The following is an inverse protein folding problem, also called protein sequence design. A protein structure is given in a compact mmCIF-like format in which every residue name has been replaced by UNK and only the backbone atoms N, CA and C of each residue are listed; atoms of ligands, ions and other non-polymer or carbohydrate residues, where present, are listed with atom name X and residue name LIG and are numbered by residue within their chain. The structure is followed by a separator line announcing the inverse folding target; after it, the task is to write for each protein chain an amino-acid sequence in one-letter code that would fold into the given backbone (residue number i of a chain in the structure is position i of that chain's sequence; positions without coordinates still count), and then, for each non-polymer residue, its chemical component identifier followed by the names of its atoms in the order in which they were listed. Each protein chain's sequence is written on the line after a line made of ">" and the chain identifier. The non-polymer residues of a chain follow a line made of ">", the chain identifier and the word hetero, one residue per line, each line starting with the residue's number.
data_IF_957419950264
#
_entry.id   IF_957419950264
#
_cell.length_a   1.000
_cell.length_b   1.000
_cell.length_c   1.000
_cell.angle_alpha   90.00
_cell.angle_beta   90.00
_cell.angle_gamma   90.00
#
_symmetry.space_group_name_H-M   'P 1'
#
loop_
_entity.id
_entity.type
_entity.pdbx_description
1 polymer ?
#
# COMPACT_ATOMS: atom_id res chain seq x y z
N UNK A 1 -5.66 -4.37 -3.00
CA UNK A 1 -6.63 -3.27 -4.13
C UNK A 1 -6.18 -1.97 -4.48
N UNK A 2 -6.11 -0.92 -3.82
CA UNK A 2 -6.35 0.95 -3.66
C UNK A 2 -4.66 0.85 -3.84
N UNK A 3 -3.88 0.38 -4.16
CA UNK A 3 -2.36 0.95 -4.65
C UNK A 3 -2.98 0.12 -6.35
N UNK A 4 -2.89 -0.38 -6.45
CA UNK A 4 -3.37 -0.90 -7.58
C UNK A 4 -3.85 -0.08 -8.63
N UNK A 5 -5.16 -0.12 -8.14
CA UNK A 5 -6.69 0.69 -8.75
C UNK A 5 -5.70 2.69 -9.19
N UNK A 6 -5.55 3.01 -8.39
CA UNK A 6 -5.00 4.30 -8.28
C UNK A 6 -3.78 4.15 -9.15
N UNK A 7 -3.24 3.29 -9.15
CA UNK A 7 -1.83 3.00 -10.30
C UNK A 7 -1.95 2.54 -11.79
N UNK A 8 -2.35 1.21 -12.06
CA UNK A 8 -2.79 0.65 -12.85
C UNK A 8 -4.18 0.88 -13.65
N UNK A 9 -4.98 1.49 -12.85
CA UNK A 9 -6.57 1.77 -13.24
C UNK A 9 -6.13 2.94 -13.27
N UNK A 10 -5.11 4.21 -12.96
CA UNK A 10 -5.59 5.45 -13.38
C UNK A 10 -5.37 5.55 -14.60
N UNK A 11 -6.60 7.04 -15.19
CA UNK A 11 -6.62 7.89 -13.77
C UNK A 11 -8.21 7.71 -13.71
N UNK A 12 -8.72 6.74 -13.32
CA UNK A 12 -10.11 6.46 -12.46
C UNK A 12 -10.55 7.08 -11.20
N UNK A 13 -10.03 7.09 -10.51
CA UNK A 13 -10.15 7.50 -9.42
C UNK A 13 -9.41 8.53 -8.55
N UNK A 14 -10.30 9.25 -8.23
CA UNK A 14 -9.72 10.40 -7.73
C UNK A 14 -9.29 10.27 -6.34
N UNK A 15 -9.15 9.95 -5.56
CA UNK A 15 -8.25 9.78 -4.72
C UNK A 15 -8.37 8.19 -4.03
N UNK A 16 -7.48 7.97 -3.29
CA UNK A 16 -7.54 6.66 -2.35
C UNK A 16 -6.60 6.62 -1.43
N UNK A 17 -6.98 5.67 -0.15
CA UNK A 17 -6.20 5.34 1.00
C UNK A 17 -6.04 3.71 1.49
N UNK A 18 -4.56 3.49 1.02
CA UNK A 18 -3.99 2.26 1.25
C UNK A 18 -3.81 1.95 2.91
N UNK A 19 -4.57 1.04 3.87
CA UNK A 19 -4.14 1.27 5.09
C UNK A 19 -3.10 -0.44 4.67
N UNK A 20 -1.97 -0.01 5.45
CA UNK A 20 -1.08 -1.72 5.54
C UNK A 20 -1.09 -2.64 4.08
N UNK A 21 -0.88 -2.10 3.30
CA UNK A 21 -0.79 -2.58 1.75
C UNK A 21 -0.14 -3.59 1.62
N UNK A 22 -0.73 -4.67 1.09
CA UNK A 22 0.97 -5.85 0.42
C UNK A 22 0.73 -4.93 -1.10
N UNK A 23 1.89 -4.79 -1.52
CA UNK A 23 2.20 -3.99 -2.59
C UNK A 23 3.01 -4.99 -3.78
N UNK A 24 3.90 -5.92 -3.36
CA UNK A 24 4.17 -6.95 -3.74
C UNK A 24 4.21 -8.60 -3.44
N UNK A 25 3.46 -9.42 -3.76
CA UNK A 25 2.97 -10.84 -3.56
C UNK A 25 4.37 -10.89 -2.85
N UNK A 26 5.13 -10.73 -3.94
CA UNK A 26 6.57 -11.86 -3.18
C UNK A 26 6.95 -11.38 -1.98
N UNK A 27 6.36 -10.22 -0.93
CA UNK A 27 7.21 -9.68 0.56
C UNK A 27 5.77 -10.33 1.39
N UNK A 28 5.32 -11.41 0.87
CA UNK A 28 3.83 -12.09 1.43
C UNK A 28 4.58 -13.07 1.76
N UNK A 29 4.00 -14.32 3.08
CA UNK A 29 4.53 -15.66 2.91
C UNK A 29 3.71 -15.92 1.88
N UNK A 30 4.60 -16.93 1.83
CA UNK A 30 4.49 -18.12 0.67
C UNK A 30 3.31 -18.99 1.14
N UNK A 31 3.02 -19.69 2.43
CA UNK A 31 2.23 -20.33 2.57
C UNK A 31 0.46 -19.83 1.68
N UNK A 32 0.25 -18.92 2.42
CA UNK A 32 -0.55 -18.11 1.59
C UNK A 32 -0.99 -17.21 -0.19
N UNK A 33 0.71 -16.97 -0.21
CA UNK A 33 0.64 -16.63 -1.46
C UNK A 33 1.00 -17.94 -2.48
N UNK A 34 1.75 -18.87 -2.61
CA UNK A 34 1.73 -19.76 -3.69
C UNK A 34 0.84 -20.51 -3.85
N UNK A 35 0.11 -20.44 -2.44
CA UNK A 35 -1.62 -21.21 -3.06
C UNK A 35 -2.01 -20.89 -4.13
N UNK A 36 -2.12 -19.34 -4.26
CA UNK A 36 -3.38 -19.20 -5.01
C UNK A 36 -2.23 -18.34 -6.19
N UNK A 37 -1.32 -18.01 -6.13
CA UNK A 37 -0.07 -17.82 -7.49
C UNK A 37 0.89 -18.38 -8.05
N UNK A 38 1.02 -19.91 -7.12
CA UNK A 38 2.12 -20.72 -7.40
C UNK A 38 3.62 -19.60 -6.90
N UNK A 39 4.62 -20.11 -7.39
CA UNK A 39 6.11 -19.83 -6.75
C UNK A 39 5.83 -18.85 -7.76
N UNK A 40 7.02 -17.68 -7.60
CA UNK A 40 7.41 -16.37 -8.26
C UNK A 40 8.11 -16.93 -9.54
N UNK A 41 9.05 -18.13 -9.71
CA UNK A 41 9.71 -18.76 -10.95
C UNK A 41 9.31 -19.38 -11.45
N UNK A 42 7.75 -19.76 -11.04
CA UNK A 42 6.53 -20.46 -11.95
C UNK A 42 5.53 -19.42 -12.74
N UNK A 43 5.15 -18.33 -11.94
CA UNK A 43 4.34 -17.55 -12.13
C UNK A 43 4.64 -15.75 -12.13
N UNK A 44 6.06 -15.68 -12.69
CA UNK A 44 6.46 -14.36 -12.59
C UNK A 44 5.70 -13.06 -13.32
N UNK A 45 5.12 -13.11 -14.44
CA UNK A 45 4.10 -12.35 -14.40
C UNK A 45 3.17 -11.89 -13.78
N UNK A 46 1.92 -13.24 -13.10
CA UNK A 46 1.66 -12.78 -12.13
C UNK A 46 1.74 -11.75 -10.97
N UNK A 47 3.13 -11.88 -10.45
CA UNK A 47 3.66 -11.20 -9.31
C UNK A 47 4.14 -9.89 -9.93
N UNK A 48 4.85 -9.77 -11.21
CA UNK A 48 5.07 -7.90 -11.61
C UNK A 48 3.36 -7.68 -12.08
N UNK A 49 2.41 -8.26 -13.21
CA UNK A 49 1.38 -7.65 -13.55
C UNK A 49 0.34 -7.12 -12.28
N UNK A 50 0.44 -7.52 -11.37
CA UNK A 50 -0.30 -7.33 -10.23
C UNK A 50 0.61 -6.33 -8.89
N UNK A 51 1.47 -6.13 -9.08
CA UNK A 51 2.39 -4.62 -8.38
C UNK A 51 2.10 -3.27 -8.42
N UNK A 52 1.65 -3.19 -7.57
CA UNK A 52 1.56 -1.29 -8.26
C UNK A 52 2.72 -0.98 -8.22
N UNK A 53 3.87 -1.38 -8.07
CA UNK A 53 5.29 -0.97 -8.07
C UNK A 53 5.74 -0.82 -9.21
N UNK A 54 5.17 -1.71 -10.07
CA UNK A 54 5.39 -1.94 -11.39
C UNK A 54 4.77 -0.22 -11.93
N UNK A 55 3.05 0.25 -11.46
CA UNK A 55 2.94 1.09 -12.36
C UNK A 55 2.81 2.33 -11.54
N UNK A 56 3.94 2.71 -10.46
CA UNK A 56 4.03 3.54 -9.81
C UNK A 56 3.55 5.00 -10.22
N UNK A 57 4.97 4.79 -11.87
CA UNK A 57 4.50 6.35 -12.15
C UNK A 57 3.68 7.05 -12.90
N UNK A 58 2.80 5.73 -12.74
CA UNK A 58 0.77 6.40 -13.34
C UNK A 58 0.36 6.67 -12.65
N UNK A 59 0.11 6.64 -10.87
CA UNK A 59 -0.58 7.65 -9.79
C UNK A 59 -0.62 8.64 -10.45
N UNK A 60 -2.33 8.59 -10.40
CA UNK A 60 -2.83 10.02 -10.36
C UNK A 60 -3.86 10.15 -9.51
N UNK A 61 -4.54 11.22 -9.51
CA UNK A 61 -5.32 11.08 -7.97
C UNK A 61 -4.24 11.72 -6.21
N UNK A 62 -5.31 12.34 -5.49
CA UNK A 62 -4.59 12.06 -4.33
C UNK A 62 -4.97 10.54 -3.26
N UNK A 63 -3.38 10.04 -3.14
CA UNK A 63 -3.24 8.90 -2.18
C UNK A 63 -2.31 9.00 -1.24
N UNK A 64 -3.16 8.76 -0.40
CA UNK A 64 -2.15 8.28 1.50
C UNK A 64 -2.18 6.90 1.60
N UNK A 65 -0.70 6.52 1.92
CA UNK A 65 -0.28 5.48 2.20
C UNK A 65 -0.47 5.36 4.17
N UNK A 66 -0.95 4.72 4.63
CA UNK A 66 -1.01 4.31 5.81
C UNK A 66 -0.18 3.13 6.58
N UNK A 67 0.87 2.99 7.48
CA UNK A 67 1.41 1.71 8.10
C UNK A 67 1.93 1.58 9.09
N UNK A 68 2.44 0.65 9.37
CA UNK A 68 2.67 0.49 11.24
C UNK A 68 4.22 -0.36 11.19
N UNK A 69 5.15 0.68 12.14
CA UNK A 69 6.25 0.07 11.79
C UNK A 69 6.88 -1.22 11.98
N UNK A 70 5.95 -2.43 12.81
CA UNK A 70 5.83 -3.44 13.43
C UNK A 70 4.67 -4.06 13.10
N UNK A 71 4.68 -3.91 11.55
CA UNK A 71 3.89 -4.87 10.89
C UNK A 71 4.27 -6.49 10.55
N UNK A 72 4.12 -7.60 11.72
CA UNK A 72 4.52 -8.21 11.40
C UNK A 72 3.47 -9.61 10.79
N UNK A 73 2.20 -9.07 9.54
CA UNK A 73 1.45 -9.75 9.12
C UNK A 73 1.83 -9.29 7.76
N UNK A 74 1.77 -7.90 6.75
CA UNK A 74 2.77 -6.91 5.84
C UNK A 74 3.34 -6.74 6.46
N UNK A 75 4.71 -7.19 6.05
CA UNK A 75 6.23 -6.26 6.31
C UNK A 75 6.07 -4.80 5.89
N UNK A 76 6.32 -3.82 6.49
CA UNK A 76 6.48 -2.61 6.37
C UNK A 76 7.81 -2.40 5.02
N UNK A 77 8.21 -3.09 5.03
CA UNK A 77 9.11 -2.91 3.34
C UNK A 77 8.24 -3.06 2.14
N UNK A 78 6.83 -3.40 2.06
CA UNK A 78 5.47 -3.39 1.33
C UNK A 78 6.11 -1.81 1.24
N UNK A 79 5.69 -1.31 2.12
CA UNK A 79 5.53 0.47 2.07
C UNK A 79 6.55 0.81 1.41
N UNK A 80 7.79 1.08 1.93
CA UNK A 80 8.88 1.40 1.95
C UNK A 80 9.40 1.01 0.43
N UNK A 81 8.86 -0.02 -0.26
CA UNK A 81 9.27 -0.29 -1.79
C UNK A 81 8.71 0.51 -2.61
N UNK A 82 7.27 0.89 -2.37
CA UNK A 82 6.56 1.64 -3.07
C UNK A 82 6.83 3.20 -2.73
N UNK A 83 7.31 3.25 -1.61
CA UNK A 83 7.15 5.10 -1.26
C UNK A 83 8.45 5.25 -2.17
N UNK A 84 9.40 4.49 -2.31
CA UNK A 84 10.78 4.55 -2.72
C UNK A 84 10.48 4.65 -4.52
N UNK A 85 9.82 3.79 -4.76
CA UNK A 85 9.28 3.38 -6.25
C UNK A 85 8.60 5.18 -6.81
N UNK A 86 7.68 6.00 -5.98
CA UNK A 86 7.02 7.01 -6.16
C UNK A 86 7.96 8.05 -6.13
N UNK A 87 8.42 8.20 -4.73
CA UNK A 87 9.90 8.78 -4.76
C UNK A 87 10.97 9.36 -5.78
N UNK A 88 11.53 8.05 -6.32
CA UNK A 88 12.21 7.98 -7.76
C UNK A 88 11.04 8.40 -8.97
N UNK A 89 9.56 8.30 -9.36
CA UNK A 89 9.21 8.37 -10.36
C UNK A 89 8.79 9.53 -9.69
N UNK A 90 9.44 10.82 -8.93
CA UNK A 90 9.03 12.56 -8.99
C UNK A 90 7.48 12.43 -8.87
N UNK A 91 6.54 10.96 -8.00
CA UNK A 91 4.95 11.23 -7.45
C UNK A 91 5.04 11.68 -6.51
N UNK A 92 3.95 12.46 -6.10
CA UNK A 92 3.52 13.32 -4.89
C UNK A 92 2.56 12.52 -4.27
N UNK A 93 2.38 12.03 -3.20
CA UNK A 93 1.49 11.31 -2.40
C UNK A 93 2.10 12.15 -0.95
N UNK A 94 0.58 11.05 -0.09
CA UNK A 94 0.74 11.41 1.20
C UNK A 94 1.23 10.35 1.98
N UNK A 95 1.64 10.21 3.15
CA UNK A 95 1.83 9.48 4.19
C UNK A 95 2.12 9.17 5.59
N UNK A 96 1.25 8.33 6.24
CA UNK A 96 1.35 8.43 7.79
C UNK A 96 1.71 6.60 8.30
N UNK A 97 3.14 6.99 8.97
CA UNK A 97 3.75 5.91 9.83
C UNK A 97 3.43 6.23 11.27
N UNK A 98 2.73 5.00 11.52
CA UNK A 98 2.49 4.30 13.17
C UNK A 98 3.41 3.57 13.78
N UNK A 99 4.48 4.25 14.72
CA UNK A 99 5.39 3.66 15.30
C UNK A 99 5.07 2.69 15.89
N UNK A 100 5.76 1.32 16.08
CA UNK A 100 5.76 0.24 16.96
C UNK A 100 4.39 0.07 16.81
N UNK A 101 3.88 -0.23 15.87
CA UNK A 101 2.29 -0.71 15.52
C UNK A 101 2.07 -1.77 14.68
N UNK A 102 1.94 -2.72 14.84
CA UNK A 102 1.55 -4.20 14.12
C UNK A 102 0.03 -3.69 13.10
N UNK A 103 0.04 -4.72 12.53
CA UNK A 103 -0.53 -4.61 11.15
C UNK A 103 -2.39 -4.19 11.60
N UNK A 104 -2.78 -4.60 12.79
CA UNK A 104 -3.98 -4.10 13.54
C UNK A 104 -3.98 -2.54 13.53
N UNK A 105 -3.00 -1.56 13.89
CA UNK A 105 -2.99 -0.34 13.96
C UNK A 105 -3.64 0.15 15.71
N UNK A 106 -3.37 -0.71 16.48
CA UNK A 106 -4.27 -0.42 17.44
C UNK A 106 -3.65 0.40 19.30
N UNK A 107 -4.51 0.37 20.04
CA UNK A 107 -3.55 0.37 21.50
C UNK A 107 -3.52 2.04 21.67
N UNK A 108 -3.89 2.28 23.34
CA UNK A 108 -4.22 3.86 23.52
C UNK A 108 -5.21 4.44 22.48
N UNK A 109 -4.95 5.92 22.18
CA UNK A 109 -5.67 6.39 21.42
C UNK A 109 -4.95 6.53 19.41
N UNK A 110 -4.11 5.41 19.05
CA UNK A 110 -4.32 4.87 17.85
C UNK A 110 -5.03 4.71 17.02
N UNK A 111 -5.86 4.10 17.06
CA UNK A 111 -7.79 3.80 16.62
C UNK A 111 -7.99 5.20 16.05
N UNK A 112 -8.23 6.10 17.09
CA UNK A 112 -8.99 6.86 17.17
C UNK A 112 -8.40 8.08 16.14
N UNK A 113 -6.87 7.71 16.28
CA UNK A 113 -6.46 9.03 15.52
C UNK A 113 -6.00 8.01 13.73
N UNK A 114 -5.78 7.31 13.31
CA UNK A 114 -5.87 6.72 12.59
C UNK A 114 -7.49 6.90 11.91
N UNK A 115 -8.51 6.72 12.21
CA UNK A 115 -9.87 7.06 12.00
C UNK A 115 -10.17 8.71 11.70
N UNK A 116 -9.65 9.20 12.37
CA UNK A 116 -9.95 11.16 12.20
C UNK A 116 -8.83 11.28 11.45
N UNK A 117 -7.92 10.71 10.83
CA UNK A 117 -7.05 10.72 9.60
C UNK A 117 -7.69 10.37 8.34
N UNK A 118 -7.78 9.13 8.21
CA UNK A 118 -8.81 8.59 7.56
C UNK A 118 -9.86 9.75 6.82
N UNK A 119 -10.99 10.17 8.09
CA UNK A 119 -12.08 10.95 7.60
C UNK A 119 -11.71 11.97 6.89
N UNK A 120 -10.70 13.21 8.45
CA UNK A 120 -10.26 14.49 7.51
C UNK A 120 -9.55 14.32 5.93
N UNK A 121 -8.82 13.34 5.62
CA UNK A 121 -8.30 13.09 4.62
C UNK A 121 -9.10 12.41 3.33
N UNK A 122 -10.27 12.15 3.89
CA UNK A 122 -11.45 11.81 2.46
C UNK A 122 -12.21 13.23 2.43
N UNK A 123 -12.53 14.01 3.24
CA UNK A 123 -13.78 15.39 3.56
C UNK A 123 -12.55 16.30 2.58
N UNK A 124 -11.22 16.07 2.98
CA UNK A 124 -10.14 17.14 1.90
C UNK A 124 -10.43 17.08 0.44
N UNK A 125 -10.05 15.33 0.37
CA UNK A 125 -9.58 15.19 -1.30
C UNK A 125 -10.93 14.23 -2.13
N UNK A 126 -12.22 14.65 -1.54
CA UNK A 126 -13.05 14.17 -1.94
C UNK A 126 -14.06 15.18 -2.91
#
# INVERSE_FOLDING_TARGET
>A
MTSLAMTKGAPVFKMGIAVAPVTNWKYYDNIYTERFMRTPSENMAGYEDNSPIKYAKNLKGKYLLVHGTADDNVHYQNALEFINTLVQSNIQFDQFTYPNKNHGIYGGNTRNHLYNLLLEYTIKNL
#
